data_IF_659526857927
#
_entry.id   IF_659526857927
#
_cell.length_a   1.000
_cell.length_b   1.000
_cell.length_c   1.000
_cell.angle_alpha   90.00
_cell.angle_beta   90.00
_cell.angle_gamma   90.00
#
_symmetry.space_group_name_H-M   'P 1'
#
loop_
_entity.id
_entity.type
_entity.pdbx_description
1 polymer ?
#
# COMPACT_ATOMS: atom_id res chain seq x y z
N UNK A 1 24.06 5.11 14.19
CA UNK A 1 23.01 4.74 14.10
C UNK A 1 21.91 6.39 14.51
N UNK A 2 21.81 7.06 13.91
CA UNK A 2 20.97 8.46 14.08
C UNK A 2 19.38 8.14 14.95
N UNK A 3 19.51 8.09 16.35
CA UNK A 3 18.05 8.03 16.89
C UNK A 3 17.78 9.74 16.76
N UNK A 4 16.23 9.69 15.99
CA UNK A 4 15.95 10.88 15.36
C UNK A 4 15.38 11.21 17.20
N UNK A 5 15.30 12.49 17.10
CA UNK A 5 14.24 13.09 18.38
C UNK A 5 12.46 12.54 18.47
N UNK A 6 12.22 11.90 17.56
CA UNK A 6 10.74 11.21 17.30
C UNK A 6 11.11 9.60 17.86
N UNK A 7 12.13 9.01 17.59
CA UNK A 7 12.85 7.81 18.33
C UNK A 7 13.15 7.63 19.48
N UNK A 8 13.92 8.87 20.13
CA UNK A 8 14.31 8.95 21.45
C UNK A 8 12.65 9.03 22.57
N UNK A 9 11.77 10.22 21.79
CA UNK A 9 10.38 10.52 22.81
C UNK A 9 10.00 8.59 22.65
N UNK A 10 9.59 7.99 21.39
CA UNK A 10 9.36 6.96 21.60
C UNK A 10 9.62 5.90 22.72
N UNK A 11 10.89 5.40 22.42
CA UNK A 11 11.44 4.74 23.63
C UNK A 11 11.47 5.29 24.72
N UNK A 12 11.24 6.21 25.24
CA UNK A 12 10.80 7.11 26.93
C UNK A 12 9.69 6.76 27.07
N UNK A 13 8.27 6.96 26.40
CA UNK A 13 7.25 6.43 26.02
C UNK A 13 6.90 5.44 26.55
N UNK A 14 7.69 4.05 25.58
CA UNK A 14 7.40 2.66 26.02
C UNK A 14 8.01 2.08 26.99
N UNK A 15 9.35 3.05 27.86
CA UNK A 15 9.94 2.56 28.65
C UNK A 15 8.91 3.42 30.28
N UNK A 16 8.05 3.85 29.80
CA UNK A 16 6.79 4.76 31.24
C UNK A 16 6.08 3.48 30.96
N UNK A 17 5.38 3.64 30.19
CA UNK A 17 4.69 2.47 29.81
C UNK A 17 4.38 1.29 30.44
N UNK A 18 5.86 0.86 30.34
CA UNK A 18 6.17 -0.62 31.25
C UNK A 18 6.43 -0.09 31.91
N UNK A 19 7.03 0.18 32.65
CA UNK A 19 7.63 0.74 34.30
C UNK A 19 6.01 1.18 35.23
N UNK A 20 4.70 1.95 33.97
CA UNK A 20 3.58 1.54 34.90
C UNK A 20 2.49 0.42 34.57
N UNK A 21 2.99 -0.82 34.36
CA UNK A 21 2.40 -1.80 33.60
C UNK A 21 0.88 -1.57 33.11
N UNK A 22 1.66 -0.93 32.16
CA UNK A 22 0.07 -0.65 31.09
C UNK A 22 0.29 -1.83 30.20
N UNK A 23 1.38 -1.93 29.51
CA UNK A 23 2.41 -2.79 28.71
C UNK A 23 3.12 -3.64 29.27
N UNK A 24 3.48 -4.58 28.64
CA UNK A 24 5.28 -5.69 28.38
C UNK A 24 5.46 -5.38 27.41
N UNK A 25 6.96 -5.52 27.88
CA UNK A 25 8.28 -5.25 26.91
C UNK A 25 8.09 -5.89 25.30
N UNK A 26 7.15 -7.10 26.00
CA UNK A 26 7.29 -8.50 24.59
C UNK A 26 6.04 -7.90 23.35
N UNK A 27 5.47 -7.11 24.16
CA UNK A 27 3.87 -6.75 23.39
C UNK A 27 4.30 -5.90 22.04
N UNK A 28 4.82 -4.73 22.02
CA UNK A 28 5.91 -3.97 20.79
C UNK A 28 6.07 -4.92 19.85
N UNK A 29 6.96 -5.83 20.55
CA UNK A 29 7.83 -6.45 19.05
C UNK A 29 6.94 -7.48 18.58
N UNK A 30 5.97 -8.12 19.46
CA UNK A 30 4.71 -8.93 18.88
C UNK A 30 4.04 -8.70 18.36
N UNK A 31 3.28 -7.34 18.33
CA UNK A 31 2.87 -6.60 17.10
C UNK A 31 3.47 -5.97 15.99
N UNK A 32 4.77 -5.65 15.71
CA UNK A 32 5.51 -5.30 15.25
C UNK A 32 5.46 -6.48 14.08
N UNK A 33 5.87 -7.63 14.57
CA UNK A 33 6.08 -8.96 14.31
C UNK A 33 4.48 -9.53 13.29
N UNK A 34 3.73 -9.43 14.24
CA UNK A 34 2.02 -9.28 13.47
C UNK A 34 2.28 -8.71 12.11
N UNK A 35 2.38 -6.76 12.02
CA UNK A 35 2.28 -6.10 10.95
C UNK A 35 3.12 -7.01 10.10
N UNK A 36 4.56 -7.33 10.39
CA UNK A 36 5.55 -7.77 9.47
C UNK A 36 5.40 -8.69 8.82
N UNK A 37 4.56 -9.91 9.31
CA UNK A 37 4.75 -11.20 8.99
C UNK A 37 3.16 -11.56 8.26
N UNK A 38 2.39 -11.16 9.08
CA UNK A 38 1.09 -11.32 8.94
C UNK A 38 -0.03 -10.58 8.14
N UNK A 39 0.51 -9.06 8.43
CA UNK A 39 -0.30 -7.93 7.72
C UNK A 39 0.73 -6.97 6.96
N UNK A 40 1.53 -7.98 6.43
CA UNK A 40 2.24 -7.02 5.42
C UNK A 40 1.78 -6.66 3.80
N UNK A 41 2.22 -6.41 2.94
CA UNK A 41 2.30 -6.30 1.57
C UNK A 41 1.49 -7.69 0.36
N UNK A 42 2.24 -8.64 1.19
CA UNK A 42 1.67 -9.78 0.60
C UNK A 42 0.43 -9.65 0.20
N UNK A 43 -0.27 -9.32 1.82
CA UNK A 43 -1.88 -9.73 1.47
C UNK A 43 -2.49 -9.01 0.35
N UNK A 44 -2.53 -7.83 0.01
CA UNK A 44 -2.46 -6.89 -0.85
C UNK A 44 -1.95 -7.86 -2.26
N UNK A 45 -1.08 -8.42 -1.92
CA UNK A 45 -0.02 -9.30 -3.23
C UNK A 45 -1.50 -9.89 -4.20
N UNK A 46 -1.55 -10.93 -2.86
CA UNK A 46 -2.48 -12.32 -3.05
C UNK A 46 -3.78 -11.87 -3.70
N UNK A 47 -4.26 -10.53 -3.28
CA UNK A 47 -5.35 -10.14 -3.67
C UNK A 47 -5.62 -9.78 -5.04
N UNK A 48 -4.39 -8.98 -5.27
CA UNK A 48 -4.03 -8.81 -7.03
C UNK A 48 -3.86 -9.42 -8.11
N UNK A 49 -3.18 -10.77 -7.23
CA UNK A 49 -2.60 -12.35 -8.14
C UNK A 49 -4.25 -12.72 -8.51
N UNK A 50 -5.37 -12.88 -7.10
CA UNK A 50 -6.70 -13.43 -7.85
C UNK A 50 -7.36 -12.62 -8.47
N UNK A 51 -7.30 -11.19 -8.83
CA UNK A 51 -7.99 -10.47 -9.47
C UNK A 51 -7.20 -9.97 -11.14
N UNK A 52 -6.33 -10.90 -10.97
CA UNK A 52 -5.66 -10.70 -12.60
C UNK A 52 -5.69 -12.07 -13.35
N UNK A 53 -6.24 -13.20 -12.00
CA UNK A 53 -6.87 -14.77 -12.84
C UNK A 53 -8.18 -14.92 -12.43
N UNK A 54 -9.28 -14.09 -12.04
CA UNK A 54 -10.48 -14.67 -11.68
C UNK A 54 -10.99 -13.00 -12.23
N UNK A 55 -11.95 -12.97 -13.32
CA UNK A 55 -12.58 -11.80 -13.59
C UNK A 55 -13.99 -11.30 -12.61
N UNK A 56 -13.98 -12.16 -12.13
CA UNK A 56 -15.31 -12.24 -11.58
C UNK A 56 -15.00 -11.73 -10.07
N UNK A 57 -14.15 -12.14 -9.61
CA UNK A 57 -13.62 -11.61 -7.86
C UNK A 57 -13.09 -10.32 -8.24
N UNK A 58 -11.84 -9.67 -9.56
CA UNK A 58 -12.07 -8.70 -9.90
C UNK A 58 -12.94 -7.79 -10.20
N UNK A 59 -14.38 -8.23 -10.50
CA UNK A 59 -15.31 -7.18 -10.49
C UNK A 59 -15.98 -6.77 -9.16
N UNK A 60 -15.98 -7.77 -8.15
CA UNK A 60 -16.57 -7.80 -6.58
C UNK A 60 -15.08 -6.83 -6.05
N UNK A 61 -14.26 -6.77 -6.38
CA UNK A 61 -13.09 -6.29 -5.83
C UNK A 61 -13.33 -4.94 -6.01
N UNK A 62 -13.32 -4.29 -7.14
CA UNK A 62 -13.46 -2.64 -7.38
C UNK A 62 -15.04 -1.94 -7.24
N UNK A 63 -15.94 -3.32 -6.88
CA UNK A 63 -17.62 -2.63 -6.48
C UNK A 63 -17.45 -2.74 -4.90
N UNK A 64 -17.23 -3.81 -4.51
CA UNK A 64 -16.82 -3.09 -2.90
C UNK A 64 -15.49 -4.45 -2.30
N UNK A 65 -14.55 -3.14 -2.42
CA UNK A 65 -13.03 -3.84 -2.29
C UNK A 65 -12.98 -4.12 -0.53
N UNK A 66 -14.21 -4.12 0.27
CA UNK A 66 -14.06 -4.29 1.89
C UNK A 66 -14.32 -5.81 1.70
N UNK A 67 -15.58 -5.31 1.02
CA UNK A 67 -16.18 -6.84 1.23
C UNK A 67 -14.93 -8.45 0.39
N UNK A 68 -14.26 -7.69 -0.62
CA UNK A 68 -13.57 -8.98 -1.47
C UNK A 68 -12.40 -8.97 -0.67
N UNK A 69 -12.46 -8.19 0.48
CA UNK A 69 -10.90 -8.61 1.23
C UNK A 69 -11.10 -9.60 2.39
N UNK A 70 -12.35 -9.46 2.97
CA UNK A 70 -12.78 -10.34 3.81
C UNK A 70 -12.74 -11.83 3.50
N UNK A 71 -12.94 -12.14 2.02
CA UNK A 71 -12.87 -13.77 1.57
C UNK A 71 -11.33 -14.47 1.64
N UNK A 72 -10.38 -13.38 1.80
CA UNK A 72 -8.99 -13.94 2.46
C UNK A 72 -8.97 -14.05 3.81
N UNK A 73 -9.61 -13.54 4.66
CA UNK A 73 -10.08 -13.63 6.18
C UNK A 73 -9.16 -11.94 6.52
N UNK A 74 -9.14 -10.72 5.61
CA UNK A 74 -8.51 -9.94 5.97
C UNK A 74 -8.63 -8.68 6.49
N UNK A 75 -9.15 -8.62 7.58
CA UNK A 75 -9.94 -7.79 8.69
C UNK A 75 -9.37 -6.90 9.44
N UNK A 76 -10.00 -6.22 9.85
CA UNK A 76 -9.07 -4.94 11.08
C UNK A 76 -8.50 -3.81 10.28
N UNK A 77 -7.40 -3.57 10.91
CA UNK A 77 -6.39 -2.59 10.98
C UNK A 77 -6.94 -1.34 10.47
N UNK A 78 -8.04 -0.67 10.86
CA UNK A 78 -8.62 0.54 10.79
C UNK A 78 -8.76 1.18 9.33
N UNK A 79 -9.56 -0.41 8.58
CA UNK A 79 -10.28 -0.06 7.32
C UNK A 79 -11.91 -0.24 7.75
N UNK A 80 -12.60 1.04 7.76
CA UNK A 80 -13.95 1.19 7.44
C UNK A 80 -14.49 0.92 5.92
N UNK A 81 -13.84 1.36 4.91
CA UNK A 81 -14.12 1.17 3.56
C UNK A 81 -12.63 1.24 2.89
N UNK A 82 -11.82 0.24 1.94
CA UNK A 82 -11.34 -0.07 1.07
C UNK A 82 -12.07 0.57 -0.60
N UNK A 83 -11.54 1.49 -0.96
CA UNK A 83 -11.60 1.49 -2.23
C UNK A 83 -10.46 1.14 -3.13
N UNK A 84 -10.80 -0.25 -4.00
CA UNK A 84 -9.86 -0.52 -5.16
C UNK A 84 -9.79 0.40 -6.74
N UNK A 85 -8.88 0.86 -7.10
CA UNK A 85 -8.91 1.93 -8.34
C UNK A 85 -7.90 1.06 -9.44
N UNK A 86 -8.46 0.68 -10.47
CA UNK A 86 -7.63 -0.14 -11.09
C UNK A 86 -6.98 0.78 -12.32
N UNK A 87 -5.62 0.57 -12.89
CA UNK A 87 -5.08 0.99 -13.46
C UNK A 87 -5.40 0.58 -14.79
N UNK A 88 -5.46 1.30 -15.86
CA UNK A 88 -5.74 0.83 -17.19
C UNK A 88 -4.62 1.18 -18.55
N UNK A 89 -4.83 1.24 -19.53
CA UNK A 89 -3.91 1.40 -20.55
C UNK A 89 -4.05 3.13 -21.02
N UNK A 90 -5.04 3.85 -20.42
CA UNK A 90 -5.39 5.44 -20.22
C UNK A 90 -5.24 5.99 -18.96
N UNK A 91 -5.25 5.17 -18.06
CA UNK A 91 -5.63 6.03 -16.57
C UNK A 91 -4.35 4.99 -15.75
N UNK A 92 -3.42 5.91 -14.89
CA UNK A 92 -2.48 5.63 -13.78
C UNK A 92 -3.31 5.77 -12.69
N UNK A 93 -2.91 5.69 -11.53
CA UNK A 93 -3.85 5.72 -9.90
C UNK A 93 -2.83 5.77 -9.39
N UNK A 94 -2.77 6.98 -8.02
CA UNK A 94 -1.98 6.61 -7.10
C UNK A 94 -2.76 7.38 -5.87
N UNK A 95 -2.08 6.57 -4.51
CA UNK A 95 -2.75 6.89 -3.78
C UNK A 95 -1.90 8.04 -2.48
N UNK A 96 -2.38 8.92 -1.65
CA UNK A 96 -1.90 9.62 -1.48
C UNK A 96 -2.89 9.85 0.24
N UNK A 97 -2.32 10.29 1.18
CA UNK A 97 -2.95 10.78 2.11
C UNK A 97 -2.17 12.46 2.14
N UNK A 98 -2.82 13.20 2.06
CA UNK A 98 -2.59 14.59 2.27
C UNK A 98 -2.72 15.09 3.96
N UNK A 99 -3.33 14.29 4.58
CA UNK A 99 -3.76 15.07 5.60
C UNK A 99 -2.81 14.55 6.80
N UNK A 100 -3.09 13.02 7.13
CA UNK A 100 -2.02 12.47 7.91
C UNK A 100 -1.05 11.19 7.25
N UNK A 101 -1.79 10.11 7.43
CA UNK A 101 -1.01 8.72 6.59
C UNK A 101 -1.80 8.03 6.61
N UNK A 102 -3.34 8.04 6.58
CA UNK A 102 -4.34 6.90 6.28
C UNK A 102 -3.49 6.00 4.92
N UNK A 103 -3.19 4.75 5.16
CA UNK A 103 -3.39 3.50 4.53
C UNK A 103 -3.99 2.47 5.03
N UNK A 104 -4.21 1.86 3.88
CA UNK A 104 -4.90 0.29 4.04
C UNK A 104 -3.98 -1.08 4.82
N UNK A 105 -3.68 -0.51 6.57
CA UNK A 105 -3.06 -1.71 6.43
C UNK A 105 -3.26 -3.03 6.41
N UNK A 106 -4.59 -3.49 6.49
CA UNK A 106 -4.78 -4.99 6.42
C UNK A 106 -4.32 -5.29 5.34
N UNK A 107 -4.12 -4.89 4.13
CA UNK A 107 -3.11 -5.20 2.58
C UNK A 107 -2.34 -5.04 2.38
N UNK A 108 -1.85 -3.85 3.04
CA UNK A 108 -0.42 -3.13 2.31
C UNK A 108 0.45 -3.16 3.96
N UNK A 109 0.21 -3.44 5.02
CA UNK A 109 0.57 -3.40 6.39
C UNK A 109 1.20 -2.48 6.79
N UNK A 110 2.20 -1.45 7.19
CA UNK A 110 2.74 -0.29 7.98
C UNK A 110 3.31 0.29 6.30
N UNK A 111 2.81 1.41 6.16
CA UNK A 111 3.23 2.14 5.52
C UNK A 111 4.55 2.71 5.32
N UNK A 112 5.19 2.97 3.75
CA UNK A 112 6.86 3.52 3.73
C UNK A 112 6.81 4.74 4.55
N UNK A 113 8.60 4.87 4.92
CA UNK A 113 8.66 5.97 5.31
C UNK A 113 8.20 7.58 4.56
N UNK A 114 8.53 7.28 3.25
CA UNK A 114 8.49 8.23 2.04
C UNK A 114 6.68 8.89 1.70
N UNK A 115 5.77 7.41 2.32
CA UNK A 115 4.41 7.89 2.23
C UNK A 115 3.96 9.13 3.21
N UNK A 116 4.91 9.06 4.62
CA UNK A 116 4.35 10.37 5.24
C UNK A 116 5.17 11.53 5.13
N UNK A 117 6.07 11.51 4.23
CA UNK A 117 6.61 12.53 4.00
C UNK A 117 5.83 14.02 3.48
N UNK A 118 5.94 14.96 4.15
CA UNK A 118 5.65 16.16 3.91
C UNK A 118 5.75 16.53 2.19
N UNK A 119 6.70 16.50 1.73
CA UNK A 119 7.12 17.14 0.70
C UNK A 119 6.43 15.93 -0.93
N UNK A 120 6.52 14.13 -0.57
CA UNK A 120 5.57 13.55 -1.63
C UNK A 120 4.28 13.97 -0.99
N UNK A 121 3.48 14.44 0.17
CA UNK A 121 2.13 14.61 0.19
C UNK A 121 1.71 15.52 -0.66
N UNK A 122 2.86 16.74 -0.80
CA UNK A 122 1.67 18.06 -1.31
C UNK A 122 1.93 18.06 -2.42
N UNK A 123 3.65 17.42 -2.98
CA UNK A 123 3.61 17.19 -4.35
C UNK A 123 2.29 16.84 -4.97
N UNK A 124 2.83 15.50 -4.93
CA UNK A 124 2.00 14.45 -5.77
C UNK A 124 0.99 15.14 -5.73
N UNK A 125 -0.09 15.97 -5.56
CA UNK A 125 -1.39 16.30 -5.76
C UNK A 125 -1.43 17.42 -6.76
N UNK A 126 -0.33 18.23 -6.63
CA UNK A 126 0.14 19.65 -7.98
C UNK A 126 0.71 19.19 -9.15
N UNK A 127 2.02 17.90 -9.01
CA UNK A 127 2.78 17.98 -10.15
C UNK A 127 2.87 16.28 -9.98
N UNK A 128 1.68 15.62 -9.97
CA UNK A 128 1.91 13.56 -10.11
C UNK A 128 3.02 13.21 -10.39
N UNK A 129 3.36 13.09 -11.46
CA UNK A 129 4.29 13.29 -12.60
C UNK A 129 5.66 13.08 -12.52
N UNK A 130 6.14 14.51 -12.33
CA UNK A 130 7.40 14.44 -12.33
C UNK A 130 7.62 13.97 -10.76
N UNK A 131 6.52 13.76 -9.60
CA UNK A 131 6.71 12.91 -8.07
C UNK A 131 7.11 11.63 -8.75
N UNK A 132 6.25 10.90 -9.58
CA UNK A 132 6.65 9.77 -10.13
C UNK A 132 7.67 9.50 -10.92
N UNK A 133 8.00 10.14 -11.49
CA UNK A 133 9.72 10.38 -12.41
C UNK A 133 10.42 10.53 -11.37
N UNK A 134 10.91 11.26 -10.63
CA UNK A 134 11.72 11.08 -9.14
C UNK A 134 11.73 10.03 -8.14
N UNK A 135 10.31 8.95 -8.50
CA UNK A 135 10.79 8.13 -7.87
C UNK A 135 10.97 6.91 -8.72
N UNK A 136 11.07 7.01 -10.00
CA UNK A 136 11.36 6.05 -11.19
C UNK A 136 10.60 5.60 -11.76
N UNK A 137 9.39 6.15 -11.93
CA UNK A 137 8.62 5.49 -12.66
C UNK A 137 7.86 7.01 -13.78
N UNK A 138 8.20 6.52 -15.33
CA UNK A 138 7.69 7.22 -16.22
C UNK A 138 6.60 7.19 -16.95
N UNK A 139 5.68 7.66 -16.68
CA UNK A 139 4.35 7.61 -17.77
C UNK A 139 4.47 8.13 -19.68
N UNK A 140 3.36 7.27 -19.96
CA UNK A 140 3.30 7.79 -21.28
C UNK A 140 2.80 9.04 -21.60
N UNK A 141 2.53 10.29 -22.50
CA UNK A 141 2.45 11.50 -21.63
C UNK A 141 0.94 11.34 -22.02
N UNK A 142 -0.22 10.36 -22.62
CA UNK A 142 -1.64 10.36 -23.26
C UNK A 142 -1.86 9.41 -21.84
N UNK A 143 -1.12 8.96 -20.98
CA UNK A 143 -1.88 7.91 -20.01
C UNK A 143 -2.25 9.25 -18.88
N UNK A 144 -3.22 9.23 -18.33
CA UNK A 144 -3.99 10.43 -17.13
C UNK A 144 -3.73 9.67 -16.41
N UNK A 145 -3.23 10.77 -15.33
CA UNK A 145 -3.31 10.39 -13.88
C UNK A 145 -3.67 11.06 -13.04
N UNK A 146 -4.33 9.70 -12.01
CA UNK A 146 -5.35 10.32 -10.75
C UNK A 146 -4.87 10.11 -9.75
N UNK A 147 -5.13 10.92 -8.98
CA UNK A 147 -4.38 11.16 -7.67
C UNK A 147 -5.80 10.67 -6.21
N UNK A 148 -5.83 10.05 -5.43
CA UNK A 148 -6.36 9.76 -4.39
C UNK A 148 -6.02 9.67 -3.18
N UNK A 149 -7.03 10.64 -2.67
CA UNK A 149 -6.35 11.05 -1.14
C UNK A 149 -7.43 10.15 -0.30
N UNK A 150 -6.69 9.66 0.48
CA UNK A 150 -7.34 8.67 1.57
C UNK A 150 -7.25 9.27 2.67
N UNK A 151 -8.65 9.54 3.58
CA UNK A 151 -9.33 9.82 4.38
C UNK A 151 -9.00 8.48 5.71
N UNK A 152 -9.73 9.01 6.73
CA UNK A 152 -10.26 8.09 8.09
C UNK A 152 -11.23 7.66 7.83
N UNK A 153 -12.24 7.68 6.72
CA UNK A 153 -13.32 6.48 6.61
C UNK A 153 -13.44 5.63 5.17
N UNK A 154 -12.08 5.96 4.07
CA UNK A 154 -11.82 5.74 2.83
C UNK A 154 -10.16 5.45 2.87
N UNK A 155 -9.83 4.48 2.79
CA UNK A 155 -8.65 4.08 2.05
C UNK A 155 -8.68 3.30 0.55
N UNK A 156 -7.48 3.69 -0.10
CA UNK A 156 -7.46 3.61 -1.47
C UNK A 156 -6.24 2.33 -1.36
N UNK A 157 -6.27 1.49 -2.60
CA UNK A 157 -5.68 0.57 -2.85
C UNK A 157 -5.53 0.80 -4.38
N UNK A 158 -4.25 0.68 -5.42
CA UNK A 158 -4.22 0.48 -6.45
C UNK A 158 -4.40 -1.02 -7.10
N UNK A 159 -5.18 -1.21 -8.03
CA UNK A 159 -5.34 -2.91 -8.71
C UNK A 159 -4.30 -2.01 -9.90
N UNK A 160 -2.82 -2.74 -9.58
CA UNK A 160 -1.96 -2.32 -11.23
C UNK A 160 -2.48 -3.29 -12.22
N UNK A 161 -1.98 -2.64 -13.31
CA UNK A 161 -2.24 -3.80 -14.53
C UNK A 161 -1.21 -4.69 -14.35
N UNK A 162 -1.69 -6.14 -14.72
CA UNK A 162 -0.77 -7.17 -15.27
C UNK A 162 0.29 -6.88 -16.30
N UNK A 163 1.46 -7.19 -15.80
CA UNK A 163 2.23 -7.57 -17.37
C UNK A 163 2.21 -8.34 -18.43
N UNK A 164 1.83 -8.57 -19.65
CA UNK A 164 1.69 -9.36 -20.63
C UNK A 164 2.53 -10.76 -20.09
N UNK A 165 3.97 -10.37 -20.16
CA UNK A 165 4.63 -11.55 -19.96
C UNK A 165 4.40 -12.45 -18.66
N UNK A 166 3.47 -12.05 -17.84
CA UNK A 166 3.19 -12.86 -16.34
C UNK A 166 1.93 -13.50 -16.80
N UNK A 167 1.28 -13.03 -18.20
CA UNK A 167 -0.12 -14.31 -17.98
C UNK A 167 0.16 -15.62 -17.90
N UNK A 168 1.07 -16.18 -18.41
CA UNK A 168 0.72 -17.84 -18.23
C UNK A 168 1.57 -18.38 -16.39
N UNK A 169 2.38 -17.18 -16.03
CA UNK A 169 2.36 -17.47 -14.21
C UNK A 169 1.15 -18.08 -13.67
N UNK A 170 1.06 -18.33 -12.57
CA UNK A 170 0.55 -19.24 -11.22
C UNK A 170 0.01 -18.00 -10.47
N UNK A 171 -0.98 -17.77 -9.91
CA UNK A 171 -1.77 -16.93 -8.90
C UNK A 171 -0.35 -16.62 -7.89
N UNK A 172 0.04 -17.70 -7.40
CA UNK A 172 1.43 -17.84 -6.27
C UNK A 172 2.35 -17.15 -6.89
N UNK A 173 2.65 -17.54 -8.12
CA UNK A 173 4.01 -16.72 -8.57
C UNK A 173 3.77 -15.27 -9.26
N UNK A 174 2.50 -14.96 -9.06
CA UNK A 174 1.89 -13.66 -9.24
C UNK A 174 1.78 -12.58 -8.35
N UNK A 175 1.37 -13.17 -7.15
CA UNK A 175 1.70 -12.46 -5.33
C UNK A 175 3.15 -12.50 -5.53
N UNK A 176 4.27 -12.88 -5.81
CA UNK A 176 5.07 -12.80 -5.15
C UNK A 176 5.90 -11.52 -5.81
N UNK A 177 5.34 -11.49 -7.27
CA UNK A 177 6.17 -9.99 -8.19
C UNK A 177 5.37 -9.16 -7.77
N UNK A 178 4.17 -8.96 -6.84
CA UNK A 178 3.29 -7.87 -6.43
C UNK A 178 3.99 -7.07 -5.82
N UNK A 179 4.82 -5.90 -5.61
CA UNK A 179 4.84 -4.71 -4.81
C UNK A 179 4.33 -3.77 -3.97
N UNK A 180 4.07 -3.70 -2.66
CA UNK A 180 3.62 -2.40 -2.03
C UNK A 180 3.55 -1.22 -2.91
N UNK A 181 4.66 -0.57 -3.61
CA UNK A 181 4.67 0.34 -4.10
C UNK A 181 3.77 0.64 -5.58
N UNK A 182 3.53 -0.88 -6.18
CA UNK A 182 2.67 -0.36 -7.44
C UNK A 182 1.69 -0.32 -6.41
N UNK A 183 1.20 -0.94 -5.59
CA UNK A 183 -0.23 -1.37 -4.61
C UNK A 183 -0.64 0.39 -4.41
N UNK A 184 0.21 1.06 -4.83
CA UNK A 184 0.13 2.42 -3.87
C UNK A 184 0.18 2.89 -5.17
N UNK A 185 1.07 2.79 -6.51
CA UNK A 185 0.78 3.37 -7.35
C UNK A 185 1.95 4.46 -8.07
N UNK A 186 3.08 4.02 -7.68
CA UNK A 186 4.26 4.90 -7.61
C UNK A 186 5.16 3.73 -8.28
N UNK A 187 4.81 2.71 -8.42
CA UNK A 187 5.65 1.92 -9.36
C UNK A 187 4.89 1.17 -10.75
N UNK A 188 5.73 0.62 -11.34
CA UNK A 188 4.98 -0.23 -12.49
C UNK A 188 5.86 -1.28 -12.71
N UNK A 189 4.89 -2.43 -12.82
CA UNK A 189 5.45 -3.81 -12.82
C UNK A 189 5.83 -4.21 -14.15
N UNK A 190 6.81 -4.85 -13.99
CA UNK A 190 7.48 -5.48 -15.31
C UNK A 190 8.69 -4.99 -16.06
N UNK A 191 9.08 -3.95 -15.44
CA UNK A 191 10.00 -2.92 -15.70
C UNK A 191 11.49 -3.08 -14.48
N UNK A 192 12.37 -4.08 -15.54
CA UNK A 192 13.74 -4.21 -15.00
C UNK A 192 14.51 -3.26 -14.84
N UNK A 193 14.05 -2.78 -13.26
CA UNK A 193 14.92 -1.93 -12.35
C UNK A 193 16.65 -2.02 -12.50
N UNK A 194 17.12 -2.68 -13.24
CA UNK A 194 19.07 -3.04 -13.98
C UNK A 194 19.17 -1.81 -14.97
N UNK A 195 19.41 -0.91 -14.21
CA UNK A 195 19.85 0.47 -15.23
C UNK A 195 20.87 1.08 -14.22
#
# INVERSE_FOLDING_TARGET
MNNSYVGLRAEALESLLIEKGLIQSDQIDQTISLYNERVGPMNGAQVVAKAWKDPEYKKRLVEDGTGAIEEFGFVGGQIDKLVVVENSESVHNVVVCTLCSCYPWAVLGLPPRWYKDPAYRSRVVKEPRKVLEEMGTTLPKDKTVRVWDSSAEIRYMVLPQMPPEWSDLSESDLAERVSRDSMIGVELLGLDRSA
#
